data_IF_133503285933
#
_entry.id   IF_133503285933
#
_cell.length_a   1.000
_cell.length_b   1.000
_cell.length_c   1.000
_cell.angle_alpha   90.00
_cell.angle_beta   90.00
_cell.angle_gamma   90.00
#
_symmetry.space_group_name_H-M   'P 1'
#
loop_
_entity.id
_entity.type
_entity.pdbx_description
1 polymer ?
#
# COMPACT_ATOMS: atom_id res chain seq x y z
N UNK A 1 75.33 35.49 -36.97
CA UNK A 1 74.04 36.23 -37.47
C UNK A 1 73.08 34.96 -38.04
N UNK A 2 73.47 34.04 -38.81
CA UNK A 2 72.35 33.61 -39.47
C UNK A 2 72.18 32.52 -38.54
N UNK A 3 73.28 31.61 -37.58
CA UNK A 3 72.79 30.51 -36.31
C UNK A 3 71.65 30.93 -35.47
N UNK A 4 71.08 32.45 -35.25
CA UNK A 4 70.38 32.99 -34.47
C UNK A 4 68.97 33.04 -35.04
N UNK A 5 69.26 33.04 -36.42
CA UNK A 5 68.12 33.64 -37.27
C UNK A 5 67.46 32.14 -37.39
N UNK A 6 68.22 31.44 -37.73
CA UNK A 6 67.71 29.69 -38.04
C UNK A 6 67.00 28.91 -36.09
N UNK A 7 67.36 29.52 -35.28
CA UNK A 7 67.56 29.06 -33.83
C UNK A 7 65.95 29.75 -33.21
N UNK A 8 65.49 31.20 -34.01
CA UNK A 8 64.57 31.69 -33.80
C UNK A 8 63.57 31.49 -34.26
N UNK A 9 63.65 31.17 -35.45
CA UNK A 9 62.96 30.39 -36.34
C UNK A 9 62.18 28.82 -35.67
N UNK A 10 63.13 28.16 -35.61
CA UNK A 10 62.88 26.65 -35.15
C UNK A 10 61.79 27.01 -33.63
N UNK A 11 62.14 28.05 -33.16
CA UNK A 11 61.41 28.28 -31.86
C UNK A 11 59.80 28.84 -31.98
N UNK A 12 59.91 29.43 -33.19
CA UNK A 12 58.42 30.10 -33.43
C UNK A 12 57.66 29.30 -33.81
N UNK A 13 57.87 28.63 -34.73
CA UNK A 13 57.55 26.91 -35.03
C UNK A 13 56.56 26.38 -34.17
N UNK A 14 57.68 25.82 -32.98
CA UNK A 14 57.06 25.28 -31.69
C UNK A 14 56.19 26.13 -30.90
N UNK A 15 56.61 27.55 -30.74
CA UNK A 15 55.16 28.27 -30.36
C UNK A 15 54.29 27.99 -31.13
N UNK A 16 54.06 28.34 -32.23
CA UNK A 16 52.82 28.48 -33.40
C UNK A 16 51.94 27.11 -33.35
N UNK A 17 52.71 25.51 -32.82
CA UNK A 17 52.20 24.14 -32.93
C UNK A 17 51.56 24.08 -31.52
N UNK A 18 52.22 24.58 -30.63
CA UNK A 18 51.83 24.59 -28.97
C UNK A 18 50.63 25.55 -28.86
N UNK A 19 50.75 27.13 -29.49
CA UNK A 19 49.31 27.55 -29.77
C UNK A 19 48.10 27.18 -30.42
N UNK A 20 48.49 25.95 -31.53
CA UNK A 20 47.04 25.33 -32.23
C UNK A 20 46.85 23.93 -30.93
N UNK A 21 47.82 23.27 -30.39
CA UNK A 21 47.59 22.78 -29.60
C UNK A 21 46.07 22.95 -28.40
N UNK A 22 46.66 23.94 -27.58
CA UNK A 22 46.20 24.85 -27.01
C UNK A 22 44.83 25.32 -27.45
N UNK A 23 44.29 25.77 -28.62
CA UNK A 23 43.40 26.35 -29.25
C UNK A 23 41.96 24.79 -29.28
N UNK A 24 42.86 24.14 -30.14
CA UNK A 24 42.19 22.50 -29.79
C UNK A 24 41.29 21.99 -28.78
N UNK A 25 42.48 21.82 -27.30
CA UNK A 25 42.07 21.70 -26.12
C UNK A 25 40.72 22.79 -25.27
N UNK A 26 41.06 23.97 -25.94
CA UNK A 26 40.11 25.24 -25.37
C UNK A 26 38.74 24.81 -26.38
N UNK A 27 38.68 24.80 -27.47
CA UNK A 27 37.35 24.44 -28.10
C UNK A 27 36.55 22.99 -27.47
N UNK A 28 37.34 22.19 -27.59
CA UNK A 28 36.83 20.95 -26.66
C UNK A 28 36.10 20.89 -25.14
N UNK A 29 36.93 21.66 -24.04
CA UNK A 29 36.20 21.93 -22.92
C UNK A 29 35.18 22.96 -23.10
N UNK A 30 35.71 23.99 -24.03
CA UNK A 30 33.99 24.89 -24.31
C UNK A 30 32.86 24.06 -24.44
N UNK A 31 32.95 22.78 -25.35
CA UNK A 31 32.16 22.44 -26.04
C UNK A 31 31.23 21.14 -24.93
N UNK A 32 32.35 20.69 -23.77
CA UNK A 32 32.04 19.49 -23.17
C UNK A 32 31.44 19.87 -21.15
N UNK A 33 31.65 21.26 -21.19
CA UNK A 33 31.50 22.11 -19.69
C UNK A 33 29.89 22.12 -19.88
N UNK A 34 29.47 23.04 -21.28
CA UNK A 34 27.77 22.87 -21.52
C UNK A 34 27.18 21.82 -21.53
N UNK A 35 27.68 20.51 -22.05
CA UNK A 35 26.98 19.04 -22.39
C UNK A 35 27.60 18.54 -20.44
N UNK A 36 28.39 18.76 -19.81
CA UNK A 36 28.34 18.01 -18.62
C UNK A 36 27.48 18.69 -17.27
N UNK A 37 27.31 20.50 -17.85
CA UNK A 37 26.01 21.27 -16.97
C UNK A 37 24.15 20.83 -17.47
N UNK A 38 24.31 20.64 -18.30
CA UNK A 38 22.88 20.17 -18.50
C UNK A 38 22.76 18.96 -18.28
N UNK A 39 23.76 17.91 -18.54
CA UNK A 39 23.86 16.61 -17.47
C UNK A 39 23.27 16.57 -16.06
N UNK A 40 23.90 17.62 -15.60
CA UNK A 40 23.74 17.28 -14.23
C UNK A 40 23.05 17.78 -13.55
N UNK A 41 22.16 19.22 -14.48
CA UNK A 41 20.88 19.81 -13.97
C UNK A 41 19.66 18.88 -14.04
N UNK A 42 19.76 17.58 -15.06
CA UNK A 42 19.06 16.86 -15.81
C UNK A 42 18.30 15.84 -14.87
N UNK A 43 19.61 15.48 -14.14
CA UNK A 43 20.08 14.41 -12.98
C UNK A 43 19.48 15.24 -11.81
N UNK A 44 19.51 16.35 -11.47
CA UNK A 44 19.30 16.70 -10.21
C UNK A 44 17.81 16.87 -10.25
N UNK A 45 16.86 17.70 -11.25
CA UNK A 45 15.83 17.23 -11.45
C UNK A 45 14.81 15.71 -11.14
N UNK A 46 15.51 15.05 -11.97
CA UNK A 46 14.91 13.62 -11.81
C UNK A 46 15.26 13.37 -10.35
N UNK A 47 16.49 13.48 -9.63
CA UNK A 47 16.39 13.17 -8.11
C UNK A 47 15.56 14.13 -6.87
N UNK A 48 15.28 15.21 -7.76
CA UNK A 48 14.10 16.05 -6.78
C UNK A 48 12.89 15.32 -6.94
N UNK A 49 12.49 15.01 -8.06
CA UNK A 49 11.32 14.21 -9.08
C UNK A 49 10.89 13.18 -8.22
N UNK A 50 11.74 12.25 -8.10
CA UNK A 50 12.03 11.17 -7.27
C UNK A 50 11.63 11.40 -5.65
N UNK A 51 12.16 12.07 -5.13
CA UNK A 51 12.21 12.37 -3.88
C UNK A 51 11.14 13.04 -3.39
N UNK A 52 10.61 13.83 -4.10
CA UNK A 52 9.57 14.77 -4.38
C UNK A 52 8.14 13.27 -4.06
N UNK A 53 8.08 12.89 -4.94
CA UNK A 53 6.99 11.13 -5.35
C UNK A 53 7.10 10.21 -3.90
N UNK A 54 8.72 9.77 -3.44
CA UNK A 54 8.40 8.53 -2.09
C UNK A 54 7.58 10.00 -1.08
N UNK A 55 8.07 11.43 -0.86
CA UNK A 55 7.53 11.93 0.20
C UNK A 55 5.94 11.69 0.16
N UNK A 56 5.55 12.07 -1.38
CA UNK A 56 4.20 12.01 -1.45
C UNK A 56 3.45 10.65 -1.18
N UNK A 57 4.00 9.66 -1.36
CA UNK A 57 3.79 8.15 -1.30
C UNK A 57 3.65 7.60 0.13
N UNK A 58 4.51 8.15 1.02
CA UNK A 58 4.92 8.39 2.62
C UNK A 58 3.67 9.12 3.51
N UNK A 59 3.22 9.88 3.02
CA UNK A 59 2.33 10.98 4.02
C UNK A 59 0.79 10.83 3.53
N UNK A 60 0.50 9.63 2.74
CA UNK A 60 -0.78 9.90 2.61
C UNK A 60 -0.99 8.14 2.50
N UNK A 61 -0.10 7.08 2.51
CA UNK A 61 -0.76 5.65 2.60
C UNK A 61 -0.10 4.79 3.73
N UNK A 62 0.68 5.83 4.61
CA UNK A 62 1.12 4.66 5.99
C UNK A 62 0.20 4.79 7.00
N UNK A 63 -0.63 6.00 7.45
CA UNK A 63 -2.01 6.27 8.13
C UNK A 63 -3.06 5.81 8.18
N UNK A 64 -3.48 5.64 7.14
CA UNK A 64 -4.85 4.64 6.98
C UNK A 64 -4.48 3.37 6.46
N UNK A 65 -3.64 2.44 7.13
CA UNK A 65 -3.85 1.03 6.85
C UNK A 65 -3.47 0.19 7.83
N UNK A 66 -3.41 0.89 9.27
CA UNK A 66 -2.97 -0.30 10.64
C UNK A 66 -4.14 -0.19 11.33
N UNK A 67 -4.93 1.64 11.31
CA UNK A 67 -5.89 1.53 12.67
C UNK A 67 -7.22 0.62 11.43
N UNK A 68 -7.58 1.00 10.47
CA UNK A 68 -8.42 -0.18 9.74
C UNK A 68 -8.14 -1.04 9.55
N UNK A 69 -7.42 -2.02 9.41
CA UNK A 69 -7.35 -3.14 9.89
C UNK A 69 -7.70 -3.45 11.18
N UNK A 70 -7.34 -2.75 12.16
CA UNK A 70 -7.46 -2.92 13.38
C UNK A 70 -9.00 -2.91 13.59
N UNK A 71 -9.62 -2.06 13.00
CA UNK A 71 -11.21 -1.54 12.72
C UNK A 71 -12.06 -2.82 12.62
N UNK A 72 -11.29 -3.44 11.38
CA UNK A 72 -11.78 -4.43 10.74
C UNK A 72 -11.94 -5.92 11.39
N UNK A 73 -10.87 -5.96 11.97
CA UNK A 73 -10.23 -7.26 13.28
C UNK A 73 -11.44 -6.67 14.68
N UNK A 74 -11.59 -5.96 14.95
CA UNK A 74 -12.86 -5.71 15.91
C UNK A 74 -14.31 -6.22 15.87
N UNK A 75 -14.60 -5.54 14.38
CA UNK A 75 -15.76 -5.64 13.90
C UNK A 75 -16.22 -7.52 13.67
N UNK A 76 -15.33 -8.22 12.94
CA UNK A 76 -15.49 -9.76 12.76
C UNK A 76 -15.27 -10.02 14.32
N UNK A 77 -14.88 -9.87 15.18
CA UNK A 77 -15.04 -10.42 16.48
C UNK A 77 -16.15 -10.50 17.26
N UNK A 78 -16.44 -8.91 16.95
CA UNK A 78 -17.78 -8.78 17.47
C UNK A 78 -19.11 -9.79 16.83
N UNK A 79 -18.46 -9.38 15.39
CA UNK A 79 -19.59 -10.47 15.01
C UNK A 79 -19.85 -12.11 14.97
N UNK A 80 -18.17 -12.61 15.35
CA UNK A 80 -17.63 -14.02 16.06
C UNK A 80 -18.79 -14.18 17.20
N UNK A 81 -19.06 -13.08 18.27
CA UNK A 81 -19.42 -13.37 19.47
C UNK A 81 -21.07 -13.42 19.33
N UNK A 82 -21.73 -12.35 18.65
CA UNK A 82 -23.16 -12.48 18.27
C UNK A 82 -23.41 -13.88 17.60
N UNK A 83 -22.96 -14.26 17.16
CA UNK A 83 -23.20 -15.58 16.36
C UNK A 83 -23.38 -16.80 17.50
N UNK A 84 -22.03 -16.62 18.35
CA UNK A 84 -21.85 -17.68 19.25
C UNK A 84 -23.31 -17.46 20.12
N UNK A 85 -23.44 -16.72 20.22
CA UNK A 85 -24.71 -15.87 21.81
C UNK A 85 -25.99 -16.31 20.75
N UNK A 86 -26.28 -16.17 19.87
CA UNK A 86 -27.55 -16.83 18.81
C UNK A 86 -27.20 -18.01 18.70
N UNK A 87 -26.39 -18.59 18.51
CA UNK A 87 -26.77 -20.13 18.41
C UNK A 87 -26.77 -20.84 19.37
N UNK A 88 -25.85 -20.45 21.14
CA UNK A 88 -26.43 -21.01 22.23
C UNK A 88 -28.13 -20.65 22.32
N UNK A 89 -28.61 -19.50 21.66
CA UNK A 89 -29.99 -19.13 22.12
C UNK A 89 -30.94 -20.12 21.56
N UNK A 90 -30.46 -20.23 20.36
CA UNK A 90 -31.40 -21.73 19.55
C UNK A 90 -31.39 -22.23 20.00
N UNK A 91 -30.37 -23.18 20.25
CA UNK A 91 -30.10 -24.84 20.95
C UNK A 91 -30.77 -25.14 22.14
N UNK A 92 -31.16 -23.62 23.27
CA UNK A 92 -31.74 -23.42 24.25
C UNK A 92 -33.51 -23.42 24.17
N UNK A 93 -33.82 -22.86 22.67
CA UNK A 93 -35.16 -22.47 22.28
C UNK A 93 -35.54 -23.65 21.75
N UNK A 94 -34.64 -24.48 20.89
CA UNK A 94 -34.96 -25.91 20.28
C UNK A 94 -35.16 -26.87 21.67
N UNK A 95 -34.38 -27.35 22.23
CA UNK A 95 -34.65 -27.70 23.54
C UNK A 95 -35.45 -27.83 24.63
N UNK A 96 -35.95 -26.06 24.49
CA UNK A 96 -37.20 -25.79 25.29
C UNK A 96 -39.05 -26.59 24.33
N UNK A 97 -38.76 -25.84 22.82
CA UNK A 97 -39.66 -26.49 22.24
C UNK A 97 -39.67 -28.27 22.19
N UNK A 98 -38.93 -28.57 22.03
CA UNK A 98 -39.08 -30.26 21.85
C UNK A 98 -39.39 -30.47 23.45
N UNK A 99 -39.39 -29.75 24.52
CA UNK A 99 -39.80 -30.45 25.77
C UNK A 99 -41.42 -30.17 25.81
N UNK A 100 -41.84 -28.79 25.63
CA UNK A 100 -43.22 -28.38 25.22
C UNK A 100 -44.12 -29.27 24.15
N UNK A 101 -43.55 -29.83 23.30
CA UNK A 101 -44.38 -30.65 21.96
C UNK A 101 -44.40 -32.09 22.57
N UNK A 102 -43.44 -32.70 24.30
CA UNK A 102 -44.11 -33.40 24.89
C UNK A 102 -44.57 -33.52 25.66
N UNK A 103 -44.93 -32.87 26.80
CA UNK A 103 -45.86 -32.71 27.65
C UNK A 103 -46.91 -32.66 27.82
N UNK A 104 -48.03 -33.82 27.84
CA UNK A 104 -49.47 -33.54 27.84
C UNK A 104 -50.63 -32.03 28.43
N UNK A 105 -49.17 -30.96 29.41
CA UNK A 105 -49.80 -29.84 29.62
C UNK A 105 -49.45 -28.50 28.37
N UNK A 106 -49.76 -29.04 27.26
CA UNK A 106 -49.03 -28.29 25.72
C UNK A 106 -50.01 -26.68 25.73
N UNK A 107 -49.57 -25.89 26.44
CA UNK A 107 -50.36 -24.49 26.02
C UNK A 107 -49.78 -24.22 24.94
N UNK A 108 -50.71 -23.97 24.13
CA UNK A 108 -50.53 -24.29 22.50
C UNK A 108 -49.54 -22.72 22.11
N UNK A 109 -50.32 -21.76 22.91
CA UNK A 109 -49.46 -20.59 22.93
C UNK A 109 -47.75 -20.66 23.23
N UNK A 110 -47.31 -21.10 24.13
CA UNK A 110 -45.87 -21.20 24.49
C UNK A 110 -45.02 -21.91 23.49
N UNK A 111 -45.75 -23.28 22.76
CA UNK A 111 -45.16 -23.98 21.28
C UNK A 111 -44.88 -22.70 20.10
N UNK A 112 -46.03 -22.30 19.78
CA UNK A 112 -46.12 -21.28 18.74
C UNK A 112 -45.02 -20.08 18.93
N UNK A 113 -45.08 -19.66 19.98
CA UNK A 113 -44.23 -18.65 20.68
C UNK A 113 -42.58 -18.63 20.12
N UNK A 114 -42.55 -20.11 20.66
CA UNK A 114 -41.06 -20.91 21.12
C UNK A 114 -40.94 -20.75 19.36
N UNK A 115 -41.11 -21.38 18.29
CA UNK A 115 -41.13 -21.83 16.94
C UNK A 115 -41.29 -20.05 16.23
N UNK A 116 -41.82 -18.98 16.44
CA UNK A 116 -41.24 -17.88 16.21
C UNK A 116 -40.38 -17.50 16.20
N UNK A 117 -39.70 -17.45 17.75
CA UNK A 117 -38.46 -16.83 17.91
C UNK A 117 -37.60 -17.87 17.33
N UNK A 118 -37.49 -18.93 17.12
CA UNK A 118 -36.68 -20.03 16.12
C UNK A 118 -36.21 -19.23 14.82
N UNK A 119 -37.16 -19.08 14.38
CA UNK A 119 -37.64 -18.73 12.44
C UNK A 119 -36.95 -17.45 12.66
N UNK A 120 -36.93 -16.20 13.50
CA UNK A 120 -36.40 -15.19 13.65
C UNK A 120 -35.11 -14.91 14.05
N UNK A 121 -34.28 -16.43 15.19
CA UNK A 121 -32.77 -16.77 15.00
C UNK A 121 -32.82 -17.01 13.85
N UNK A 122 -32.63 -18.02 12.71
CA UNK A 122 -32.32 -18.71 12.13
C UNK A 122 -32.38 -16.74 11.03
N UNK A 123 -33.19 -16.29 10.64
CA UNK A 123 -33.02 -15.43 9.77
C UNK A 123 -31.67 -14.71 10.45
N UNK A 124 -31.56 -14.19 11.64
CA UNK A 124 -30.04 -13.26 12.21
C UNK A 124 -29.39 -14.19 11.93
N UNK A 125 -29.22 -15.86 12.13
CA UNK A 125 -27.67 -16.47 11.92
C UNK A 125 -27.49 -16.27 10.45
N UNK A 126 -28.01 -16.68 9.77
CA UNK A 126 -28.35 -16.22 8.34
C UNK A 126 -27.43 -15.04 7.44
N UNK A 127 -28.55 -14.07 8.02
CA UNK A 127 -27.56 -12.45 7.85
C UNK A 127 -26.48 -12.63 8.15
N UNK A 128 -26.10 -12.79 9.85
CA UNK A 128 -24.65 -12.90 11.11
C UNK A 128 -23.60 -13.45 9.77
N UNK A 129 -23.98 -14.62 9.14
CA UNK A 129 -22.87 -15.76 8.34
C UNK A 129 -22.76 -15.22 7.25
N UNK A 130 -23.58 -14.02 6.65
CA UNK A 130 -23.50 -13.81 5.21
C UNK A 130 -22.32 -12.54 5.22
N UNK A 131 -22.68 -11.40 6.51
CA UNK A 131 -21.89 -10.67 6.93
C UNK A 131 -20.60 -10.90 7.77
N UNK A 132 -20.52 -11.91 7.86
CA UNK A 132 -19.18 -12.37 8.48
C UNK A 132 -18.20 -13.09 7.33
N UNK A 133 -18.81 -13.78 6.25
CA UNK A 133 -18.42 -13.96 4.95
C UNK A 133 -17.39 -12.58 4.26
N UNK A 134 -18.65 -11.27 4.04
CA UNK A 134 -18.25 -10.24 3.66
C UNK A 134 -16.93 -9.29 4.56
N UNK A 135 -16.94 -9.68 5.82
CA UNK A 135 -16.30 -9.25 6.24
C UNK A 135 -14.54 -9.97 6.64
N UNK A 136 -14.57 -11.14 6.35
CA UNK A 136 -13.52 -11.57 6.38
C UNK A 136 -12.57 -11.91 4.77
N UNK A 137 -13.80 -11.10 3.48
CA UNK A 137 -13.13 -10.63 2.28
C UNK A 137 -12.43 -9.45 2.35
N UNK A 138 -13.18 -8.65 2.82
CA UNK A 138 -13.49 -7.23 3.54
C UNK A 138 -11.62 -7.00 4.24
N UNK A 139 -11.37 -7.78 5.23
CA UNK A 139 -10.27 -8.20 6.77
C UNK A 139 -8.55 -8.44 5.09
N UNK A 140 -9.46 -9.65 4.31
CA UNK A 140 -7.87 -9.86 3.58
C UNK A 140 -7.53 -8.90 2.55
N UNK A 141 -8.10 -8.29 2.09
CA UNK A 141 -8.20 -7.10 1.07
C UNK A 141 -7.30 -6.04 1.56
N UNK A 142 -7.61 -5.61 2.90
CA UNK A 142 -7.03 -4.78 3.67
C UNK A 142 -5.93 -5.08 4.25
N UNK A 143 -5.22 -6.18 4.51
CA UNK A 143 -4.43 -7.04 4.74
C UNK A 143 -3.41 -6.96 3.39
N UNK A 144 -3.64 -7.39 2.43
CA UNK A 144 -2.88 -7.39 1.22
C UNK A 144 -2.10 -6.17 0.74
N UNK A 145 -3.48 -5.70 0.92
CA UNK A 145 -3.34 -3.59 0.76
C UNK A 145 -2.03 -3.01 1.57
N UNK A 146 -2.09 -3.76 3.01
CA UNK A 146 -0.93 -3.18 3.81
C UNK A 146 0.37 -3.76 3.58
N UNK A 147 0.24 -4.77 3.13
CA UNK A 147 1.69 -5.60 3.09
C UNK A 147 2.34 -5.79 1.65
N UNK A 148 1.67 -4.44 0.73
CA UNK A 148 2.02 -4.04 -0.62
C UNK A 148 2.59 -3.12 -0.29
N UNK A 149 2.71 -2.42 1.18
CA UNK A 149 3.22 -1.17 1.54
C UNK A 149 4.70 -1.40 2.59
N UNK A 150 4.41 -2.12 2.88
CA UNK A 150 5.85 -2.76 3.55
C UNK A 150 6.81 -3.40 2.71
N UNK A 151 6.29 -3.83 1.69
CA UNK A 151 7.70 -4.90 0.96
C UNK A 151 8.52 -4.37 -0.25
N UNK A 152 8.14 -2.43 -0.02
CA UNK A 152 8.95 -1.63 -0.99
C UNK A 152 10.07 -0.91 -0.28
#
# INVERSE_FOLDING_TARGET
>A
MQEGIDKAKETFKKDVEKYSELSELRNLIEGEIPAANSTFNSRKTAYTTLQNKMNSTSSNSQKLKAEDVQKAKEAKEKAEANLNKLKARRSELETKHSITMTSDAANNNDSEKNKKELEEIEKKLTALDAQLVTDEGNLKEKQIAQNKIVSV
#
